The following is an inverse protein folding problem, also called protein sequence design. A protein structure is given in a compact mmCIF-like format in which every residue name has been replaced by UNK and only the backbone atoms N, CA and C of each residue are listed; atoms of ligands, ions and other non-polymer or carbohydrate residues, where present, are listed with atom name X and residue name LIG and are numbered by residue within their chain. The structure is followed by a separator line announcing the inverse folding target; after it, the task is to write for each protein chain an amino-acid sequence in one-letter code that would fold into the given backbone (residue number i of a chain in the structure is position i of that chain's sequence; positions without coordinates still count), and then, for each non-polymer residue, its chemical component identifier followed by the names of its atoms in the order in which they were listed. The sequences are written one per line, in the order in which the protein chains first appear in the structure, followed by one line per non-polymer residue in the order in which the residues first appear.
data_IF_834181488917
#
_entry.id   IF_834181488917
#
_cell.length_a   1.000
_cell.length_b   1.000
_cell.length_c   1.000
_cell.angle_alpha   90.00
_cell.angle_beta   90.00
_cell.angle_gamma   90.00
#
_symmetry.space_group_name_H-M   'P 1'
#
loop_
_entity.id
_entity.type
_entity.pdbx_description
1 polymer ?
#
# COMPACT_ATOMS: atom_id res chain seq x y z
N UNK A 1 -18.96 5.45 -12.18
CA UNK A 1 -18.40 6.84 -12.41
C UNK A 1 -16.76 6.23 -12.86
N UNK A 2 -16.40 6.21 -14.10
CA UNK A 2 -14.96 6.06 -14.60
C UNK A 2 -14.08 6.95 -13.67
N UNK A 3 -12.65 6.30 -12.95
CA UNK A 3 -11.97 6.76 -12.65
C UNK A 3 -11.22 8.28 -13.23
N UNK A 4 -11.45 8.14 -14.50
CA UNK A 4 -10.52 9.49 -15.24
C UNK A 4 -12.09 10.42 -15.01
N UNK A 5 -13.12 10.46 -14.83
CA UNK A 5 -13.93 11.50 -14.67
C UNK A 5 -14.05 11.62 -13.59
N UNK A 6 -13.65 11.12 -11.95
CA UNK A 6 -13.87 12.17 -10.81
C UNK A 6 -13.03 13.06 -10.39
N UNK A 7 -14.07 13.89 -9.94
CA UNK A 7 -12.99 15.15 -9.72
C UNK A 7 -12.34 15.38 -8.83
N UNK A 8 -11.25 16.35 -8.70
CA UNK A 8 -9.92 16.42 -7.86
C UNK A 8 -10.33 18.10 -7.85
N UNK A 9 -10.17 18.90 -6.49
CA UNK A 9 -9.49 19.86 -6.20
C UNK A 9 -8.97 19.74 -4.71
N UNK A 10 -7.66 20.92 -4.64
CA UNK A 10 -7.37 20.86 -3.47
C UNK A 10 -8.11 21.34 -2.49
N UNK A 11 -8.32 20.67 -1.12
CA UNK A 11 -8.67 21.12 0.07
C UNK A 11 -8.58 22.23 0.63
N UNK A 12 -9.06 23.56 1.24
CA UNK A 12 -8.61 24.28 1.87
C UNK A 12 -8.71 23.56 3.31
N UNK A 13 -6.93 23.17 3.66
CA UNK A 13 -6.65 23.00 5.05
C UNK A 13 -7.30 23.76 6.03
N UNK A 14 -7.44 24.65 6.22
CA UNK A 14 -7.33 25.52 7.55
C UNK A 14 -9.37 25.16 7.50
N UNK A 15 -10.06 25.31 6.59
CA UNK A 15 -11.44 25.25 6.68
C UNK A 15 -11.87 23.46 7.01
N UNK A 16 -11.03 22.94 6.33
CA UNK A 16 -11.19 21.53 7.06
C UNK A 16 -10.68 21.26 8.04
N UNK A 17 -9.44 21.73 8.63
CA UNK A 17 -9.12 21.67 10.92
C UNK A 17 -10.03 21.90 11.09
N UNK A 18 -10.75 23.18 10.57
CA UNK A 18 -11.98 23.52 11.31
C UNK A 18 -13.03 23.32 11.62
N UNK A 19 -13.68 22.15 10.63
CA UNK A 19 -14.75 21.49 10.27
C UNK A 19 -14.52 20.30 11.33
N UNK A 20 -13.28 19.32 11.51
CA UNK A 20 -12.87 18.61 12.85
C UNK A 20 -12.96 19.26 14.06
N UNK A 21 -12.82 20.01 13.91
CA UNK A 21 -12.69 20.64 15.44
C UNK A 21 -14.04 21.38 15.98
N UNK A 22 -14.81 21.91 15.00
CA UNK A 22 -16.65 22.34 15.06
C UNK A 22 -17.01 20.67 15.40
N UNK A 23 -16.89 18.93 14.56
CA UNK A 23 -17.19 17.87 15.23
C UNK A 23 -17.18 17.79 16.30
N UNK A 24 -15.30 17.98 16.83
CA UNK A 24 -14.98 17.27 18.10
C UNK A 24 -15.83 18.13 19.01
N UNK A 25 -16.42 19.52 19.05
CA UNK A 25 -16.45 19.80 20.30
C UNK A 25 -17.91 19.50 20.29
N UNK A 26 -18.61 19.33 19.55
CA UNK A 26 -20.36 18.87 19.35
C UNK A 26 -19.97 17.54 20.04
N UNK A 27 -19.12 16.38 19.43
CA UNK A 27 -19.25 15.58 19.98
C UNK A 27 -19.05 15.04 21.30
N UNK A 28 -17.93 16.16 21.82
CA UNK A 28 -17.44 16.07 23.95
C UNK A 28 -19.10 16.57 24.66
N UNK A 29 -19.65 17.33 23.70
CA UNK A 29 -20.63 18.20 23.91
C UNK A 29 -22.09 17.39 24.00
N UNK A 30 -21.61 15.95 23.60
CA UNK A 30 -23.40 15.47 23.33
C UNK A 30 -23.77 14.65 24.82
N UNK A 31 -25.20 14.77 25.02
CA UNK A 31 -25.66 14.54 26.07
C UNK A 31 -26.21 13.11 25.67
N UNK A 32 -26.37 12.72 25.06
CA UNK A 32 -26.58 11.28 24.49
C UNK A 32 -25.95 10.68 23.94
N UNK A 33 -26.09 9.38 23.99
CA UNK A 33 -25.79 8.42 22.87
C UNK A 33 -25.97 8.87 21.18
N UNK A 34 -27.12 9.13 21.09
CA UNK A 34 -28.13 9.06 19.85
C UNK A 34 -27.20 10.32 19.11
N UNK A 35 -27.18 11.59 20.26
CA UNK A 35 -26.56 12.87 19.87
C UNK A 35 -24.81 12.88 19.35
N UNK A 36 -23.86 11.67 19.98
CA UNK A 36 -22.70 11.26 19.99
C UNK A 36 -22.57 10.81 18.65
N UNK A 37 -23.22 9.68 18.47
CA UNK A 37 -23.26 9.15 17.11
C UNK A 37 -24.02 9.69 15.98
N UNK A 38 -24.81 10.68 16.12
CA UNK A 38 -25.00 11.12 14.57
C UNK A 38 -23.79 12.14 14.80
N UNK A 39 -23.04 13.01 15.34
CA UNK A 39 -21.96 13.61 14.77
C UNK A 39 -21.17 12.40 14.46
N UNK A 40 -20.47 11.76 15.06
CA UNK A 40 -19.61 10.22 14.70
C UNK A 40 -19.64 10.11 13.58
N UNK A 41 -20.95 10.09 12.88
CA UNK A 41 -21.38 9.56 11.36
C UNK A 41 -21.26 11.36 10.33
N UNK A 42 -21.10 12.07 10.63
CA UNK A 42 -21.10 13.62 10.15
C UNK A 42 -19.25 13.32 10.08
N UNK A 43 -18.63 12.80 11.57
CA UNK A 43 -16.79 12.97 11.15
C UNK A 43 -16.47 12.23 10.16
N UNK A 44 -17.43 10.59 10.04
CA UNK A 44 -16.68 10.03 9.42
C UNK A 44 -16.78 10.37 7.44
N UNK A 45 -18.21 10.69 7.42
CA UNK A 45 -18.34 11.34 6.52
C UNK A 45 -17.15 12.74 5.74
N UNK A 46 -16.88 13.31 6.80
CA UNK A 46 -16.04 14.23 6.84
C UNK A 46 -14.34 13.60 6.06
N UNK A 47 -14.04 12.76 6.97
CA UNK A 47 -12.74 11.67 6.87
C UNK A 47 -12.83 10.85 5.75
N UNK A 48 -14.12 10.21 4.92
CA UNK A 48 -13.78 9.68 4.02
C UNK A 48 -13.57 10.70 2.77
N UNK A 49 -14.08 11.79 3.07
CA UNK A 49 -14.59 12.74 1.67
C UNK A 49 -12.53 13.29 1.62
N UNK A 50 -12.29 14.43 2.98
CA UNK A 50 -10.77 14.44 2.62
C UNK A 50 -9.85 12.94 2.33
N UNK A 51 -9.82 11.73 2.48
CA UNK A 51 -8.89 10.96 2.32
C UNK A 51 -9.12 10.47 0.73
N UNK A 52 -10.93 10.79 0.27
CA UNK A 52 -10.75 10.28 -1.52
C UNK A 52 -9.97 11.45 -1.91
N UNK A 53 -9.78 12.69 -1.68
CA UNK A 53 -9.06 13.86 -2.59
C UNK A 53 -7.97 13.05 -2.14
N UNK A 54 -6.70 12.93 -0.90
CA UNK A 54 -5.95 12.20 -1.09
C UNK A 54 -5.59 11.25 -1.86
N UNK A 55 -5.99 10.17 -1.76
CA UNK A 55 -6.32 8.79 -2.38
C UNK A 55 -6.67 9.12 -4.68
N UNK A 56 -7.30 10.25 -4.71
CA UNK A 56 -6.89 10.58 -6.13
C UNK A 56 -5.80 11.35 -6.30
N UNK A 57 -5.50 12.02 -5.51
CA UNK A 57 -4.25 12.86 -5.82
C UNK A 57 -3.05 11.32 -6.00
N UNK A 58 -3.34 10.98 -5.02
CA UNK A 58 -1.77 9.63 -5.06
C UNK A 58 -2.11 8.78 -5.86
N UNK A 59 -2.84 8.24 -6.36
CA UNK A 59 -3.27 7.38 -7.66
C UNK A 59 -2.92 7.99 -8.81
N UNK A 60 -3.34 8.75 -8.68
CA UNK A 60 -3.01 9.97 -9.98
C UNK A 60 -1.51 10.00 -10.60
N UNK A 61 -0.94 11.17 -9.12
CA UNK A 61 0.70 10.38 -9.31
C UNK A 61 1.31 9.30 -9.27
N UNK A 62 0.74 8.42 -8.83
CA UNK A 62 1.70 7.29 -9.08
C UNK A 62 1.57 6.88 -10.36
N UNK A 63 0.48 6.73 -11.34
CA UNK A 63 0.18 6.36 -12.50
C UNK A 63 1.31 6.79 -13.48
N UNK A 64 1.50 8.12 -13.16
CA UNK A 64 2.80 8.92 -13.85
C UNK A 64 3.17 10.04 -13.12
N UNK A 65 4.08 9.79 -12.18
CA UNK A 65 5.28 10.85 -11.23
C UNK A 65 5.68 11.75 -12.11
N UNK A 66 5.84 11.57 -12.92
CA UNK A 66 6.30 12.88 -14.14
C UNK A 66 4.65 14.44 -13.96
N UNK A 67 3.82 13.89 -14.12
CA UNK A 67 2.75 15.01 -14.46
C UNK A 67 3.37 16.01 -13.34
N UNK A 68 3.29 17.21 -13.77
CA UNK A 68 3.64 18.43 -12.44
C UNK A 68 2.48 18.68 -12.11
N UNK A 69 1.25 18.52 -12.11
CA UNK A 69 -0.01 18.81 -11.23
C UNK A 69 0.30 18.22 -10.24
N UNK A 70 -0.04 16.53 -10.31
CA UNK A 70 -0.22 15.52 -9.42
C UNK A 70 0.89 15.62 -8.30
N UNK A 71 2.28 16.33 -8.97
CA UNK A 71 3.53 16.58 -8.59
C UNK A 71 3.43 17.25 -6.99
N UNK A 72 2.51 18.30 -7.26
CA UNK A 72 2.51 19.31 -6.61
C UNK A 72 1.48 19.29 -5.99
N UNK A 73 0.56 18.60 -6.21
CA UNK A 73 -0.33 18.25 -5.10
C UNK A 73 0.03 17.01 -4.23
N UNK A 74 1.01 16.10 -4.26
CA UNK A 74 2.00 15.34 -3.80
C UNK A 74 2.70 16.00 -2.36
N UNK A 75 3.46 17.30 -2.70
CA UNK A 75 3.71 17.96 -2.14
C UNK A 75 2.94 18.56 -1.07
N UNK A 76 1.95 18.97 -1.88
CA UNK A 76 1.06 19.53 -0.16
C UNK A 76 0.49 18.71 0.88
N UNK A 77 0.47 17.65 0.28
CA UNK A 77 -0.44 16.12 0.99
C UNK A 77 0.53 15.50 2.02
N UNK A 78 1.57 15.92 1.04
CA UNK A 78 3.11 15.37 2.02
C UNK A 78 2.88 16.80 3.39
N UNK A 79 2.54 17.46 3.59
CA UNK A 79 2.64 18.47 3.97
C UNK A 79 1.05 18.64 4.88
N UNK A 80 0.54 18.24 4.20
CA UNK A 80 -1.45 18.25 4.91
C UNK A 80 -1.65 17.07 5.75
N UNK A 81 -1.18 16.01 5.19
CA UNK A 81 -1.61 14.44 6.06
C UNK A 81 -1.43 14.55 7.96
N UNK A 82 0.06 15.01 7.91
CA UNK A 82 0.60 14.52 9.54
C UNK A 82 -0.82 16.04 10.35
N UNK A 83 -0.94 17.02 9.92
CA UNK A 83 -1.71 18.15 10.53
C UNK A 83 -3.03 17.76 10.49
N UNK A 84 -3.32 16.57 9.41
CA UNK A 84 -5.30 15.84 9.31
C UNK A 84 -4.80 15.05 10.31
N UNK A 85 -4.04 14.38 10.52
CA UNK A 85 -3.62 12.96 11.65
C UNK A 85 -3.82 13.55 13.04
N UNK A 86 -3.28 14.85 13.12
CA UNK A 86 -3.30 15.70 14.81
C UNK A 86 -4.98 15.77 14.95
N UNK A 87 -5.81 16.33 14.12
CA UNK A 87 -7.10 15.96 14.08
C UNK A 87 -7.55 14.57 14.36
N UNK A 88 -7.47 14.22 13.40
CA UNK A 88 -7.74 12.62 13.49
C UNK A 88 -7.41 12.22 14.92
N UNK A 89 -6.04 12.23 15.64
CA UNK A 89 -5.78 11.50 16.92
C UNK A 89 -6.30 12.56 17.83
N UNK A 90 -6.96 14.02 17.96
CA UNK A 90 -7.89 14.30 18.51
C UNK A 90 -8.95 14.18 19.03
N UNK A 91 -9.74 13.09 18.01
CA UNK A 91 -10.97 13.04 18.14
C UNK A 91 -10.89 11.20 18.61
N UNK A 92 -9.81 10.51 18.04
CA UNK A 92 -9.41 9.05 18.94
C UNK A 92 -9.45 9.37 20.00
N UNK A 93 -8.74 9.80 20.73
CA UNK A 93 -8.68 10.70 21.99
C UNK A 93 -10.06 11.16 22.88
N UNK A 94 -10.97 11.71 21.91
CA UNK A 94 -12.63 11.75 22.46
C UNK A 94 -13.07 10.71 22.49
N UNK A 95 -13.22 10.27 21.56
CA UNK A 95 -13.55 8.68 21.46
C UNK A 95 -13.67 7.55 22.63
N UNK A 96 -12.35 7.18 22.77
CA UNK A 96 -11.47 6.70 23.97
C UNK A 96 -12.27 6.96 25.42
N UNK A 97 -12.45 8.46 25.66
CA UNK A 97 -12.56 9.00 26.60
C UNK A 97 -14.37 9.43 26.63
N UNK A 98 -14.69 8.77 25.93
CA UNK A 98 -16.56 8.91 25.88
C UNK A 98 -16.97 8.30 26.61
N UNK A 99 -18.14 8.81 27.23
CA UNK A 99 -19.20 8.31 28.32
C UNK A 99 -20.04 6.88 27.68
N UNK A 100 -20.09 7.11 26.36
CA UNK A 100 -20.90 6.11 25.35
C UNK A 100 -20.03 5.19 24.60
N UNK A 101 -18.76 5.20 25.16
CA UNK A 101 -17.56 4.15 24.53
C UNK A 101 -18.25 2.48 24.52
N UNK A 102 -19.04 2.29 25.48
CA UNK A 102 -19.78 1.30 25.57
C UNK A 102 -20.78 0.58 24.54
N UNK A 103 -21.98 1.77 24.27
CA UNK A 103 -22.49 1.58 23.22
C UNK A 103 -22.10 1.86 21.98
N UNK A 104 -21.05 2.24 21.84
CA UNK A 104 -20.31 2.18 20.36
C UNK A 104 -19.83 1.02 20.52
N UNK A 105 -19.17 0.81 21.37
CA UNK A 105 -18.79 -1.05 21.68
C UNK A 105 -19.57 -1.88 20.62
N UNK A 106 -20.85 -1.64 21.64
CA UNK A 106 -21.93 -2.88 21.38
C UNK A 106 -22.45 -2.58 19.79
N UNK A 107 -22.33 -1.26 18.83
CA UNK A 107 -22.74 -1.12 17.90
C UNK A 107 -21.44 -1.78 16.73
N UNK A 108 -20.65 -1.16 17.17
CA UNK A 108 -19.37 -1.88 16.40
C UNK A 108 -18.19 -2.50 16.41
N UNK A 109 -18.01 -3.69 17.71
CA UNK A 109 -17.31 -3.86 19.07
C UNK A 109 -15.95 -3.20 19.16
N UNK A 110 -15.04 -3.73 19.78
CA UNK A 110 -13.73 -3.14 20.52
C UNK A 110 -12.68 -2.77 19.83
N UNK A 111 -12.48 -3.34 18.99
CA UNK A 111 -11.60 -3.51 17.78
C UNK A 111 -11.42 -1.77 17.32
N UNK A 112 -12.27 -1.07 17.10
CA UNK A 112 -12.07 0.55 16.81
C UNK A 112 -11.48 0.98 17.89
N UNK A 113 -11.63 0.53 19.16
CA UNK A 113 -10.96 1.72 20.46
C UNK A 113 -9.61 1.08 20.50
N UNK A 114 -9.50 -0.75 20.34
CA UNK A 114 -8.07 -1.26 20.27
C UNK A 114 -7.10 -0.20 19.51
N UNK A 115 -7.68 -0.16 18.33
CA UNK A 115 -6.67 0.55 17.28
C UNK A 115 -6.72 1.70 17.84
N UNK A 116 -7.71 2.39 18.21
CA UNK A 116 -7.36 4.19 18.79
C UNK A 116 -6.73 3.84 19.75
N UNK A 117 -6.35 3.15 20.94
CA UNK A 117 -5.49 3.01 21.66
C UNK A 117 -3.95 2.49 20.87
N UNK A 118 -3.83 2.48 20.06
CA UNK A 118 -2.89 2.05 19.46
C UNK A 118 -2.04 3.37 18.75
N UNK A 119 -3.09 3.81 18.07
CA UNK A 119 -2.93 4.94 16.83
C UNK A 119 -2.29 6.05 18.18
N UNK A 120 -3.11 6.39 19.33
CA UNK A 120 -2.25 7.11 20.72
C UNK A 120 -1.26 7.29 20.43
N UNK A 121 -1.09 5.93 20.68
CA UNK A 121 0.80 5.41 21.00
C UNK A 121 1.87 6.00 19.93
N UNK A 122 0.92 5.86 19.00
CA UNK A 122 1.86 6.37 17.30
C UNK A 122 2.17 7.88 17.31
N UNK A 123 1.54 8.51 17.82
CA UNK A 123 1.53 10.24 17.40
C UNK A 123 1.53 10.96 18.44
N UNK A 124 2.38 11.92 18.28
CA UNK A 124 2.41 13.24 19.22
C UNK A 124 2.47 14.61 18.26
N UNK A 125 1.98 16.15 18.17
CA UNK A 125 2.61 16.89 17.75
C UNK A 125 3.63 17.21 17.92
N UNK A 126 4.32 16.52 18.58
CA UNK A 126 6.22 16.96 18.64
C UNK A 126 6.96 16.14 17.65
N UNK A 127 6.44 15.26 16.48
CA UNK A 127 6.93 14.07 15.38
C UNK A 127 6.08 14.95 14.33
N UNK A 128 5.35 15.88 14.32
CA UNK A 128 4.48 16.88 12.81
C UNK A 128 5.75 16.80 11.47
N UNK A 129 6.63 17.27 12.21
CA UNK A 129 8.09 17.94 11.10
C UNK A 129 8.50 16.88 10.42
N UNK A 130 8.88 15.70 11.51
CA UNK A 130 9.32 14.58 10.63
C UNK A 130 8.40 13.83 10.29
N UNK A 131 7.18 13.64 10.22
CA UNK A 131 6.26 12.82 9.56
C UNK A 131 6.17 13.72 7.98
N UNK A 132 6.06 15.12 8.07
CA UNK A 132 6.25 15.67 6.97
C UNK A 132 7.41 15.28 5.86
N UNK A 133 8.72 15.58 6.44
CA UNK A 133 9.54 15.00 5.90
C UNK A 133 9.72 13.65 5.72
N UNK A 134 9.77 12.97 6.29
CA UNK A 134 9.23 11.54 5.95
C UNK A 134 8.79 11.06 4.76
N UNK A 135 7.32 11.96 4.56
CA UNK A 135 6.70 12.03 3.58
C UNK A 135 7.27 11.96 2.52
N UNK A 136 7.77 13.07 2.64
CA UNK A 136 8.81 13.81 1.22
C UNK A 136 10.10 12.60 0.79
N UNK A 137 10.70 12.53 1.91
CA UNK A 137 11.72 11.54 1.64
C UNK A 137 11.24 9.97 0.68
N UNK A 138 10.24 9.35 1.37
CA UNK A 138 9.22 8.48 0.62
C UNK A 138 8.76 8.31 -0.86
N UNK A 139 8.24 9.82 -1.16
CA UNK A 139 8.23 10.54 -2.24
C UNK A 139 9.35 10.25 -3.18
N UNK A 140 10.22 10.91 -2.32
CA UNK A 140 11.55 11.27 -3.19
C UNK A 140 11.80 9.79 -4.01
N UNK A 141 11.87 8.69 -3.27
CA UNK A 141 12.49 6.82 -2.96
C UNK A 141 11.66 6.60 -4.33
N UNK A 142 10.26 6.52 -4.12
CA UNK A 142 9.20 6.55 -5.32
C UNK A 142 9.66 6.87 -6.77
N UNK A 143 9.51 8.60 -6.97
CA UNK A 143 10.51 8.93 -8.04
C UNK A 143 11.61 8.49 -8.68
N UNK A 144 12.31 8.17 -7.64
CA UNK A 144 13.52 7.71 -8.02
C UNK A 144 13.48 6.01 -8.90
N UNK A 145 12.70 5.33 -8.06
CA UNK A 145 12.51 4.41 -8.75
C UNK A 145 11.70 4.36 -10.35
N UNK A 146 10.66 5.22 -10.40
CA UNK A 146 9.88 4.68 -11.33
C UNK A 146 10.61 5.99 -12.46
N UNK A 147 11.88 6.64 -12.18
CA UNK A 147 12.78 7.21 -12.84
C UNK A 147 13.32 6.07 -13.75
N UNK A 148 13.64 4.82 -13.33
CA UNK A 148 14.87 3.97 -14.10
C UNK A 148 14.28 3.75 -15.85
N UNK A 149 15.15 4.02 -16.07
CA UNK A 149 14.89 4.05 -17.91
C UNK A 149 16.45 3.08 -18.04
N UNK A 150 16.33 1.61 -18.33
CA UNK A 150 17.48 0.62 -18.33
C UNK A 150 17.65 0.21 -19.85
N UNK A 151 18.69 0.55 -20.64
CA UNK A 151 19.00 0.24 -22.25
C UNK A 151 19.19 -1.15 -21.80
N UNK A 152 18.72 -1.80 -23.17
CA UNK A 152 18.88 -3.50 -22.92
C UNK A 152 18.34 -3.88 -24.48
N UNK A 153 19.02 -4.47 -25.19
CA UNK A 153 19.31 -5.49 -26.43
C UNK A 153 18.43 -4.06 -27.21
N UNK A 154 18.65 -2.72 -27.66
CA UNK A 154 18.25 -1.88 -28.28
C UNK A 154 17.17 -0.86 -28.23
N UNK A 155 16.60 -1.42 -26.87
CA UNK A 155 15.45 -1.10 -26.06
C UNK A 155 15.49 0.23 -25.00
N UNK A 156 14.96 0.54 -24.23
CA UNK A 156 14.85 1.21 -22.79
C UNK A 156 13.74 1.02 -22.10
N UNK A 157 13.91 -0.02 -21.26
CA UNK A 157 12.69 -0.14 -20.00
C UNK A 157 12.97 0.18 -18.73
N UNK A 158 11.81 0.33 -17.85
CA UNK A 158 11.18 0.80 -16.72
C UNK A 158 11.73 -0.58 -16.06
N UNK A 159 11.84 -1.03 -14.65
CA UNK A 159 12.34 -1.93 -13.99
C UNK A 159 11.49 -3.28 -14.17
N UNK A 160 10.15 -2.63 -14.26
CA UNK A 160 8.87 -3.96 -14.37
C UNK A 160 9.14 -4.55 -15.69
N UNK A 161 9.55 -3.57 -16.58
CA UNK A 161 9.73 -3.94 -18.09
C UNK A 161 10.92 -4.70 -18.47
N UNK A 162 11.76 -4.85 -17.55
CA UNK A 162 12.68 -5.80 -17.80
C UNK A 162 12.64 -7.10 -17.29
N UNK A 163 11.81 -7.54 -16.16
CA UNK A 163 11.08 -8.37 -15.92
C UNK A 163 11.19 -9.68 -16.78
N UNK A 164 10.67 -9.46 -17.70
CA UNK A 164 10.17 -10.90 -18.66
C UNK A 164 11.77 -10.97 -19.43
N UNK A 165 12.79 -10.41 -19.45
CA UNK A 165 14.31 -10.70 -19.49
C UNK A 165 14.91 -11.13 -18.55
N UNK A 166 14.75 -10.84 -17.43
CA UNK A 166 15.16 -11.81 -15.96
C UNK A 166 14.99 -13.07 -16.30
N UNK A 167 13.60 -13.41 -16.02
CA UNK A 167 13.14 -14.98 -16.42
C UNK A 167 13.21 -15.66 -18.14
N UNK A 168 13.96 -15.05 -18.95
CA UNK A 168 14.35 -15.55 -20.41
C UNK A 168 15.31 -17.16 -19.81
N UNK A 169 14.80 -17.93 -20.68
CA UNK A 169 15.56 -19.74 -20.34
C UNK A 169 16.72 -19.52 -20.99
N UNK A 170 17.23 -18.47 -21.66
CA UNK A 170 18.59 -18.62 -22.08
C UNK A 170 19.50 -17.45 -21.21
N UNK A 171 20.47 -18.61 -20.67
CA UNK A 171 21.39 -18.18 -19.46
C UNK A 171 21.99 -17.25 -19.44
N UNK A 172 22.58 -16.64 -21.03
CA UNK A 172 23.27 -15.43 -20.88
C UNK A 172 22.24 -14.30 -20.99
N UNK A 173 21.58 -14.23 -21.89
CA UNK A 173 20.33 -13.20 -22.15
C UNK A 173 19.77 -13.19 -20.47
N UNK A 174 19.33 -13.84 -19.93
CA UNK A 174 18.90 -13.71 -17.97
C UNK A 174 19.95 -12.85 -17.54
N UNK A 175 21.12 -13.48 -17.62
CA UNK A 175 22.49 -13.26 -16.63
C UNK A 175 23.01 -11.30 -17.19
N UNK A 176 22.65 -11.36 -18.69
CA UNK A 176 22.74 -9.73 -19.13
C UNK A 176 21.38 -8.83 -18.46
N UNK A 177 20.17 -9.56 -18.39
CA UNK A 177 19.02 -8.43 -17.86
C UNK A 177 19.23 -7.88 -16.58
N UNK A 178 19.83 -8.76 -15.69
CA UNK A 178 20.31 -8.86 -14.35
C UNK A 178 21.21 -7.67 -14.20
N UNK A 179 21.83 -8.07 -14.90
CA UNK A 179 23.44 -6.96 -14.84
C UNK A 179 22.71 -5.69 -15.53
N UNK A 180 22.20 -5.22 -16.43
CA UNK A 180 21.68 -4.21 -16.41
C UNK A 180 21.00 -3.66 -15.24
N UNK A 181 20.19 -4.28 -14.79
CA UNK A 181 19.28 -3.46 -13.50
C UNK A 181 20.14 -3.70 -12.56
N UNK A 182 21.14 -4.37 -12.60
CA UNK A 182 22.56 -4.06 -11.34
C UNK A 182 23.17 -2.95 -11.56
N UNK A 183 23.64 -2.60 -12.60
CA UNK A 183 23.76 -1.45 -13.37
C UNK A 183 23.36 -0.22 -13.04
N UNK A 184 22.57 -0.42 -13.45
CA UNK A 184 21.38 1.04 -12.86
C UNK A 184 21.42 1.51 -11.58
N UNK A 185 21.00 0.25 -10.23
CA UNK A 185 21.37 0.49 -9.03
C UNK A 185 22.27 1.10 -8.77
N UNK A 186 23.81 0.46 -9.24
CA UNK A 186 24.89 0.86 -8.95
C UNK A 186 25.22 2.17 -9.61
N UNK A 187 24.76 2.70 -10.40
CA UNK A 187 24.81 4.19 -10.94
C UNK A 187 23.87 4.95 -9.66
N UNK A 188 22.81 4.47 -9.16
CA UNK A 188 22.11 5.33 -8.19
C UNK A 188 22.34 5.39 -6.57
N UNK A 189 23.07 4.51 -7.06
CA UNK A 189 23.55 3.77 -5.30
C UNK A 189 23.59 5.06 -4.40
N UNK A 190 24.42 5.59 -4.49
CA UNK A 190 24.59 6.97 -3.68
C UNK A 190 23.31 7.80 -2.96
N UNK A 191 22.52 8.00 -4.13
CA UNK A 191 20.93 8.49 -3.77
C UNK A 191 19.98 7.51 -2.66
N UNK A 192 19.99 6.12 -3.20
CA UNK A 192 19.25 5.25 -2.41
C UNK A 192 19.95 5.61 -1.22
N UNK A 193 21.31 5.27 -1.07
CA UNK A 193 21.31 5.31 -0.09
C UNK A 193 22.19 6.37 1.24
N UNK A 194 21.18 8.07 0.77
CA UNK A 194 21.30 8.63 1.26
C UNK A 194 19.85 9.07 1.56
N UNK A 195 19.11 8.35 1.17
CA UNK A 195 17.54 8.65 0.94
C UNK A 195 17.46 7.60 2.17
N UNK A 196 17.90 6.20 2.24
CA UNK A 196 17.86 5.44 3.15
C UNK A 196 18.05 5.87 4.22
N UNK A 197 19.14 6.22 4.75
CA UNK A 197 19.79 6.84 5.94
C UNK A 197 19.56 7.98 6.19
N UNK A 198 18.85 8.89 5.99
CA UNK A 198 18.16 10.11 6.00
C UNK A 198 16.48 9.20 6.59
N UNK A 199 15.94 8.53 6.14
CA UNK A 199 14.80 7.87 6.49
C UNK A 199 15.05 6.63 8.05
N UNK A 200 15.82 6.19 7.99
CA UNK A 200 16.46 5.61 9.18
C UNK A 200 16.75 6.21 10.81
N UNK A 201 17.51 7.90 10.51
CA UNK A 201 17.57 8.58 11.54
C UNK A 201 16.47 9.37 11.90
N UNK A 202 15.45 9.59 10.67
CA UNK A 202 14.59 10.62 11.06
C UNK A 202 13.45 9.81 12.06
N UNK A 203 13.32 8.37 11.25
CA UNK A 203 12.30 7.13 12.29
C UNK A 203 12.82 7.13 13.57
N UNK A 204 13.75 6.84 13.52
CA UNK A 204 14.75 7.01 14.88
C UNK A 204 14.53 8.12 15.85
N UNK A 205 14.70 9.24 15.20
CA UNK A 205 14.38 10.55 16.26
C UNK A 205 12.90 10.28 16.75
N UNK A 206 12.13 9.91 15.80
CA UNK A 206 10.23 10.38 15.94
C UNK A 206 10.09 8.98 17.13
N UNK A 207 10.79 7.90 17.17
CA UNK A 207 10.88 7.19 18.24
C UNK A 207 11.38 7.74 19.85
N UNK A 208 12.53 8.10 19.47
CA UNK A 208 12.58 8.62 20.92
C UNK A 208 12.03 10.39 21.23
N UNK A 209 11.86 11.01 20.03
CA UNK A 209 10.55 11.98 21.12
C UNK A 209 9.01 11.39 21.08
N UNK A 210 9.10 10.26 21.07
CA UNK A 210 7.57 9.43 21.61
C UNK A 210 8.14 9.20 23.14
N UNK A 211 9.41 8.81 23.26
CA UNK A 211 9.62 7.96 24.59
C UNK A 211 10.14 6.50 24.31
N UNK A 212 10.11 6.44 23.32
CA UNK A 212 11.10 4.73 22.86
C UNK A 212 12.46 4.73 22.75
N UNK A 213 12.75 3.75 22.90
CA UNK A 213 14.43 2.93 22.94
C UNK A 213 15.20 3.48 21.28
N UNK A 214 13.94 3.32 20.40
CA UNK A 214 13.99 4.38 19.11
C UNK A 214 12.89 3.59 18.15
N UNK A 215 12.88 3.72 16.97
CA UNK A 215 11.84 3.30 15.98
C UNK A 215 11.39 1.99 16.03
N UNK A 216 11.57 1.45 16.43
CA UNK A 216 11.38 -0.29 16.40
C UNK A 216 9.56 -0.82 17.22
N UNK A 217 10.19 -0.13 18.34
CA UNK A 217 8.34 0.25 19.19
C UNK A 217 7.06 0.68 17.68
N UNK A 218 7.41 2.00 18.02
CA UNK A 218 6.56 3.24 17.36
C UNK A 218 6.28 2.23 15.54
N UNK A 219 7.40 1.77 15.21
CA UNK A 219 6.76 1.12 13.88
C UNK A 219 5.93 -0.37 13.87
N UNK A 220 5.90 -1.14 15.15
CA UNK A 220 4.79 -1.63 15.22
C UNK A 220 3.30 -1.08 15.40
N UNK A 221 3.95 0.17 16.17
CA UNK A 221 2.39 0.89 16.41
C UNK A 221 1.57 1.24 15.34
N UNK A 222 2.24 2.09 14.32
CA UNK A 222 2.11 2.63 13.17
C UNK A 222 1.56 1.75 12.13
N UNK A 223 1.99 0.74 12.48
CA UNK A 223 1.64 -0.48 11.26
C UNK A 223 0.25 -1.02 12.46
N UNK A 224 -0.38 -0.89 13.15
CA UNK A 224 -1.66 -1.38 13.38
C UNK A 224 -1.41 -2.46 14.70
N UNK A 225 -0.30 -2.64 14.99
CA UNK A 225 -0.27 -4.17 15.52
C UNK A 225 -0.47 -4.76 16.76
N UNK A 226 -2.06 -4.96 16.78
CA UNK A 226 -2.79 -5.09 18.07
C UNK A 226 -3.02 -6.45 18.95
N UNK A 227 -2.43 -7.38 18.39
CA UNK A 227 -2.64 -8.21 18.98
C UNK A 227 -1.34 -9.38 18.61
N UNK A 228 -0.22 -8.61 17.92
CA UNK A 228 1.10 -9.92 18.73
C UNK A 228 2.19 -8.68 18.53
N UNK A 229 3.13 -9.24 19.62
CA UNK A 229 4.14 -8.35 20.15
C UNK A 229 5.56 -8.49 18.88
N UNK A 230 6.86 -7.86 19.49
CA UNK A 230 8.16 -8.14 19.01
C UNK A 230 8.66 -9.74 19.56
N UNK A 231 8.30 -9.93 20.27
CA UNK A 231 8.44 -11.07 21.14
C UNK A 231 8.26 -12.31 20.48
N UNK A 232 6.59 -11.76 20.04
CA UNK A 232 5.92 -13.25 19.16
C UNK A 232 6.27 -13.44 17.97
N UNK A 233 6.96 -12.20 17.38
CA UNK A 233 7.80 -12.51 15.94
C UNK A 233 9.31 -13.03 16.02
N UNK A 234 9.63 -12.68 17.07
CA UNK A 234 11.17 -13.32 17.24
C UNK A 234 10.60 -15.18 17.17
N UNK A 235 9.73 -15.31 18.04
CA UNK A 235 9.51 -16.83 18.15
C UNK A 235 9.13 -17.06 16.48
N UNK A 236 8.04 -16.56 16.05
CA UNK A 236 7.86 -16.86 14.83
C UNK A 236 9.22 -17.14 13.66
N UNK A 237 9.99 -15.88 13.89
CA UNK A 237 11.04 -16.32 13.19
C UNK A 237 12.14 -17.28 13.34
N UNK A 238 12.06 -17.53 14.56
CA UNK A 238 12.94 -18.36 15.26
C UNK A 238 12.31 -19.80 14.51
N UNK A 239 11.07 -20.29 14.33
CA UNK A 239 10.32 -21.27 13.66
C UNK A 239 10.37 -21.32 12.15
N UNK A 240 10.59 -20.06 11.47
CA UNK A 240 10.82 -19.93 10.14
C UNK A 240 12.02 -20.72 9.80
N UNK A 241 12.72 -19.98 10.57
CA UNK A 241 14.76 -20.64 10.24
C UNK A 241 14.60 -22.20 10.45
N UNK A 242 14.04 -22.57 11.50
CA UNK A 242 13.79 -24.13 12.16
C UNK A 242 13.64 -24.55 11.31
N UNK A 243 12.49 -24.67 10.25
CA UNK A 243 11.50 -25.56 9.64
C UNK A 243 11.59 -24.66 8.39
N UNK A 244 11.01 -23.67 7.88
CA UNK A 244 10.90 -23.46 6.69
C UNK A 244 12.24 -23.27 5.89
N UNK A 245 13.37 -22.53 6.45
CA UNK A 245 14.61 -22.67 6.12
C UNK A 245 15.19 -24.29 5.63
N UNK A 246 15.10 -25.09 5.99
CA UNK A 246 15.63 -26.28 5.81
C UNK A 246 14.64 -26.91 4.33
N UNK A 247 13.34 -26.60 4.67
CA UNK A 247 12.27 -26.69 3.22
C UNK A 247 12.86 -26.27 2.26
N UNK A 248 12.76 -24.95 2.06
CA UNK A 248 13.37 -24.14 1.00
C UNK A 248 14.81 -24.10 0.59
N UNK A 249 16.04 -24.86 0.99
CA UNK A 249 17.19 -25.65 0.68
C UNK A 249 16.71 -26.64 0.16
N UNK A 250 15.95 -27.80 0.58
CA UNK A 250 15.80 -28.63 -0.10
C UNK A 250 15.01 -28.50 -1.69
N UNK A 251 13.89 -27.45 -1.57
CA UNK A 251 13.37 -27.11 -3.21
C UNK A 251 14.26 -26.50 -4.21
N UNK A 252 15.05 -25.76 -3.60
CA UNK A 252 16.27 -25.05 -4.45
C UNK A 252 17.37 -25.65 -4.72
N UNK A 253 17.62 -26.67 -4.05
CA UNK A 253 18.30 -28.15 -4.66
C UNK A 253 17.58 -29.18 -5.88
N UNK A 254 15.92 -29.08 -5.75
CA UNK A 254 15.93 -29.81 -6.39
C UNK A 254 15.71 -28.80 -7.80
N UNK A 255 15.51 -27.42 -7.91
CA UNK A 255 15.43 -26.37 -8.83
C UNK A 255 16.86 -26.43 -9.52
N UNK A 256 17.54 -26.61 -8.79
CA UNK A 256 18.99 -26.77 -9.39
C UNK A 256 19.00 -28.24 -10.37
N UNK A 257 18.97 -28.52 -10.14
CA UNK A 257 19.01 -29.85 -10.58
C UNK A 257 18.29 -29.85 -11.48
N UNK A 258 16.87 -29.16 -11.41
CA UNK A 258 16.08 -29.73 -12.78
C UNK A 258 16.43 -28.40 -14.05
N UNK A 259 16.90 -27.43 -13.22
CA UNK A 259 17.41 -26.52 -14.74
C UNK A 259 19.34 -26.85 -15.02
N UNK A 260 19.51 -27.98 -14.54
CA UNK A 260 21.06 -28.83 -14.74
C UNK A 260 22.20 -27.74 -14.35
N UNK A 261 21.89 -26.92 -12.77
CA UNK A 261 22.73 -26.01 -12.18
C UNK A 261 23.59 -26.58 -11.03
N UNK A 262 24.53 -25.92 -10.64
CA UNK A 262 24.97 -26.38 -9.25
C UNK A 262 24.54 -25.53 -8.37
N UNK A 263 23.99 -25.99 -6.93
CA UNK A 263 23.64 -25.32 -5.91
C UNK A 263 24.86 -24.81 -5.23
N UNK A 264 24.96 -23.44 -4.38
CA UNK A 264 24.07 -22.72 -5.05
C UNK A 264 23.79 -22.04 -6.20
N UNK A 265 22.83 -21.82 -6.63
CA UNK A 265 22.67 -20.91 -7.72
C UNK A 265 22.99 -19.70 -7.66
N UNK A 266 22.87 -18.70 -8.72
CA UNK A 266 23.40 -17.15 -8.49
C UNK A 266 21.65 -16.62 -8.87
N UNK A 267 21.43 -15.70 -8.38
CA UNK A 267 20.13 -14.83 -8.01
C UNK A 267 19.86 -14.96 -9.79
N UNK A 268 20.09 -15.01 -10.48
CA UNK A 268 19.65 -14.50 -11.76
C UNK A 268 19.08 -16.22 -12.30
N UNK A 269 19.22 -17.19 -12.05
CA UNK A 269 19.38 -18.63 -12.18
C UNK A 269 18.29 -18.75 -11.23
N UNK A 270 18.12 -18.43 -10.03
CA UNK A 270 16.60 -18.71 -9.28
C UNK A 270 15.93 -17.76 -9.55
N UNK A 271 15.63 -17.30 -10.24
CA UNK A 271 14.37 -16.61 -10.50
C UNK A 271 13.25 -17.35 -12.11
N UNK A 272 14.63 -18.14 -12.37
CA UNK A 272 14.02 -19.47 -13.52
C UNK A 272 13.54 -21.14 -12.45
N UNK A 273 12.31 -21.38 -13.05
CA UNK A 273 11.72 -22.62 -12.45
C UNK A 273 11.73 -23.98 -13.50
N UNK A 274 12.05 -23.71 -14.97
CA UNK A 274 12.34 -24.90 -15.77
C UNK A 274 12.72 -24.21 -16.80
N UNK A 275 14.05 -25.33 -17.68
CA UNK A 275 14.54 -25.24 -18.63
C UNK A 275 13.67 -24.07 -19.58
N UNK A 276 12.43 -24.84 -20.31
CA UNK A 276 11.82 -23.98 -20.77
C UNK A 276 11.51 -22.65 -20.47
N UNK A 277 11.73 -22.03 -19.68
CA UNK A 277 11.26 -21.11 -18.87
C UNK A 277 10.04 -20.96 -17.95
N UNK A 278 9.79 -20.00 -17.26
CA UNK A 278 8.66 -19.62 -16.45
C UNK A 278 7.48 -20.01 -17.17
N UNK A 279 6.29 -20.10 -16.33
CA UNK A 279 4.96 -19.99 -16.99
C UNK A 279 5.02 -18.39 -17.66
N UNK A 280 3.99 -18.29 -18.60
CA UNK A 280 3.53 -17.08 -18.90
C UNK A 280 1.54 -16.88 -19.11
N UNK A 281 1.27 -16.01 -19.18
CA UNK A 281 -0.48 -15.98 -19.20
C UNK A 281 -0.47 -16.23 -20.99
N UNK A 282 -1.40 -16.48 -21.15
CA UNK A 282 -2.05 -17.13 -22.38
C UNK A 282 -2.59 -15.63 -23.42
N UNK A 283 -2.25 -14.52 -23.15
CA UNK A 283 -2.57 -13.36 -23.60
C UNK A 283 -2.08 -11.99 -22.99
N UNK A 284 -2.44 -11.02 -23.52
CA UNK A 284 -1.95 -9.84 -22.85
C UNK A 284 -2.62 -9.38 -21.61
N UNK A 285 -2.84 -8.32 -21.29
CA UNK A 285 -3.22 -7.64 -20.18
C UNK A 285 -4.58 -7.78 -20.01
N UNK A 286 -5.65 -7.56 -21.46
CA UNK A 286 -6.80 -7.57 -21.25
C UNK A 286 -7.09 -8.83 -21.60
N UNK A 287 -6.78 -9.67 -22.39
CA UNK A 287 -6.76 -11.30 -21.72
C UNK A 287 -6.85 -11.55 -20.76
N UNK A 288 -5.71 -10.75 -19.81
CA UNK A 288 -5.80 -11.71 -18.46
C UNK A 288 -7.08 -10.53 -17.55
N UNK A 289 -7.26 -9.40 -17.97
CA UNK A 289 -8.48 -9.07 -16.91
C UNK A 289 -9.83 -9.68 -17.97
N UNK A 290 -10.11 -10.36 -19.32
CA UNK A 290 -11.06 -10.57 -19.41
C UNK A 290 -11.29 -12.24 -19.15
N UNK A 291 -10.29 -12.52 -18.33
CA UNK A 291 -10.05 -14.04 -17.55
C UNK A 291 -9.94 -14.05 -16.50
N UNK A 292 -10.17 -13.22 -15.42
CA UNK A 292 -9.78 -12.37 -14.25
C UNK A 292 -11.69 -12.46 -13.95
N UNK A 293 -12.19 -11.48 -14.96
CA UNK A 293 -14.09 -11.21 -15.06
C UNK A 293 -14.64 -12.71 -15.14
N UNK A 294 -14.08 -14.24 -15.90
CA UNK A 294 -14.72 -15.29 -15.84
C UNK A 294 -14.28 -16.01 -14.52
N UNK A 295 -13.37 -15.57 -13.92
CA UNK A 295 -13.22 -16.33 -12.51
C UNK A 295 -13.92 -16.03 -11.70
N UNK A 296 -13.98 -14.36 -11.52
CA UNK A 296 -14.69 -13.98 -10.39
C UNK A 296 -16.69 -14.35 -10.85
N UNK A 297 -16.55 -14.26 -11.87
CA UNK A 297 -18.26 -14.86 -12.23
C UNK A 297 -18.40 -16.05 -12.10
N UNK A 298 -17.84 -16.84 -11.97
CA UNK A 298 -17.67 -18.57 -11.58
C UNK A 298 -17.64 -18.90 -9.98
N UNK A 299 -16.78 -17.97 -9.30
CA UNK A 299 -16.75 -17.97 -7.85
C UNK A 299 -17.89 -17.36 -7.22
N UNK A 300 -18.23 -16.78 -7.52
CA UNK A 300 -19.89 -16.05 -6.96
C UNK A 300 -20.58 -14.86 -7.73
N UNK A 301 -21.95 -14.89 -7.36
CA UNK A 301 -22.62 -13.83 -7.91
C UNK A 301 -21.89 -12.49 -7.52
N UNK A 302 -21.77 -12.53 -6.10
CA UNK A 302 -21.20 -11.03 -5.36
C UNK A 302 -19.90 -10.56 -6.28
N UNK A 303 -18.81 -11.56 -6.42
CA UNK A 303 -17.54 -11.45 -6.99
C UNK A 303 -17.54 -10.73 -8.40
N UNK A 304 -18.38 -11.42 -8.79
CA UNK A 304 -18.78 -11.37 -10.35
C UNK A 304 -19.06 -10.22 -10.81
N UNK A 305 -20.00 -9.27 -9.74
CA UNK A 305 -21.14 -7.75 -9.79
C UNK A 305 -19.76 -7.13 -9.77
N UNK A 306 -18.71 -7.18 -8.49
CA UNK A 306 -17.80 -6.48 -8.07
C UNK A 306 -16.64 -6.66 -8.99
N UNK A 307 -16.28 -7.09 -9.74
CA UNK A 307 -15.14 -7.57 -10.79
C UNK A 307 -15.59 -6.65 -11.83
N UNK A 308 -17.17 -7.11 -12.51
CA UNK A 308 -17.56 -6.13 -13.93
C UNK A 308 -17.79 -5.00 -13.63
N UNK A 309 -17.77 -4.34 -12.06
CA UNK A 309 -17.92 -3.08 -11.76
C UNK A 309 -16.23 -2.08 -11.75
N UNK A 310 -15.67 -2.85 -11.25
CA UNK A 310 -13.88 -2.38 -11.40
C UNK A 310 -13.68 -2.31 -12.90
N UNK A 311 -14.14 -3.22 -14.20
CA UNK A 311 -14.02 -3.14 -15.39
C UNK A 311 -14.99 -1.98 -15.81
N UNK A 312 -16.10 -2.05 -15.84
CA UNK A 312 -16.76 -0.83 -16.66
C UNK A 312 -16.32 0.30 -16.21
N UNK A 313 -16.00 0.48 -14.71
CA UNK A 313 -15.79 1.77 -14.06
C UNK A 313 -14.35 2.63 -14.37
N UNK A 314 -13.59 1.35 -15.07
CA UNK A 314 -11.90 1.68 -15.07
C UNK A 314 -11.21 1.60 -14.08
N UNK A 315 -11.98 1.49 -12.81
CA UNK A 315 -11.14 1.10 -11.53
C UNK A 315 -9.93 0.74 -11.36
N UNK A 316 -8.94 0.03 -12.81
CA UNK A 316 -7.46 -0.46 -12.49
C UNK A 316 -6.39 0.02 -13.42
N UNK A 317 -5.59 0.37 -13.07
CA UNK A 317 -4.00 0.74 -13.99
C UNK A 317 -3.40 0.19 -13.55
N UNK A 318 -3.41 -0.73 -14.58
CA UNK A 318 -2.58 -2.11 -15.09
C UNK A 318 -1.18 -2.62 -15.23
N UNK A 319 -1.04 -1.81 -16.39
CA UNK A 319 -0.10 -1.51 -17.50
C UNK A 319 0.88 -0.73 -16.96
N UNK A 320 2.37 -1.51 -17.01
CA UNK A 320 3.58 -0.90 -16.57
C UNK A 320 4.01 0.21 -17.99
N UNK A 321 4.28 1.44 -17.83
CA UNK A 321 4.48 2.69 -18.37
C UNK A 321 5.81 3.74 -18.21
N UNK A 322 6.68 3.74 -18.80
CA UNK A 322 7.62 5.05 -18.35
C UNK A 322 7.14 6.27 -17.21
N UNK A 323 7.81 6.09 -15.91
CA UNK A 323 7.47 7.41 -15.43
C UNK A 323 6.00 6.58 -14.13
N UNK A 324 5.90 5.36 -14.47
CA UNK A 324 4.92 4.76 -13.66
C UNK A 324 5.36 4.47 -12.13
N UNK A 325 5.15 4.43 -10.79
CA UNK A 325 5.68 3.81 -9.70
C UNK A 325 5.62 2.41 -9.62
N UNK A 326 6.67 2.08 -8.94
CA UNK A 326 6.74 0.39 -9.07
C UNK A 326 5.79 -0.23 -8.13
N UNK A 327 5.80 -1.46 -8.06
CA UNK A 327 4.92 -2.29 -7.42
C UNK A 327 3.27 -2.44 -7.97
N UNK A 328 2.59 -2.62 -7.13
CA UNK A 328 0.99 -2.87 -7.04
C UNK A 328 0.55 -2.58 -5.51
N UNK A 329 -0.53 -1.87 -5.86
CA UNK A 329 -1.72 -1.84 -4.51
C UNK A 329 -3.08 -2.16 -5.09
N UNK A 330 -3.98 -1.80 -3.83
CA UNK A 330 -5.81 -1.61 -3.58
C UNK A 330 -5.64 -0.67 -2.94
N UNK A 331 -6.47 0.56 -3.36
CA UNK A 331 -6.89 1.45 -2.04
C UNK A 331 -8.40 1.87 -2.12
N UNK A 332 -8.87 2.76 -1.70
CA UNK A 332 -10.15 2.71 -1.37
C UNK A 332 -10.65 4.35 -1.66
N UNK A 333 -11.62 4.34 -2.39
CA UNK A 333 -11.89 5.92 -3.16
C UNK A 333 -13.24 6.17 -2.45
N UNK A 334 -13.43 6.25 -0.75
CA UNK A 334 -14.60 6.53 -0.19
C UNK A 334 -15.80 6.85 -0.48
N UNK A 335 -15.91 8.42 -1.19
CA UNK A 335 -17.08 9.10 -1.49
C UNK A 335 -17.92 7.95 -2.60
N UNK A 336 -16.62 7.63 -3.53
CA UNK A 336 -17.70 6.62 -4.68
C UNK A 336 -18.17 4.98 -4.38
N UNK A 337 -17.49 4.89 -2.71
CA UNK A 337 -17.67 3.02 -2.44
C UNK A 337 -16.97 2.23 -2.98
N UNK A 338 -15.62 2.52 -3.95
CA UNK A 338 -15.07 1.81 -4.78
C UNK A 338 -13.79 1.70 -4.25
N UNK A 339 -12.87 0.39 -4.17
CA UNK A 339 -11.65 0.31 -4.67
C UNK A 339 -11.32 0.75 -5.88
N UNK A 340 -9.88 0.98 -5.58
CA UNK A 340 -8.82 1.11 -6.99
C UNK A 340 -7.78 0.10 -6.78
N UNK A 341 -7.29 -0.78 -8.28
CA UNK A 341 -6.10 -0.91 -8.09
C UNK A 341 -5.01 -0.86 -9.15
N UNK A 342 -3.91 -0.69 -8.34
CA UNK A 342 -3.09 0.05 -9.19
C UNK A 342 -2.20 -1.22 -9.71
N UNK A 343 -1.39 -1.41 -10.43
CA UNK A 343 0.06 -2.78 -10.70
C UNK A 343 0.77 -2.30 -12.28
N UNK A 344 1.74 -3.33 -12.14
CA UNK A 344 2.79 -3.18 -13.24
C UNK A 344 2.73 -4.37 -13.97
N UNK A 345 1.72 -4.78 -14.85
CA UNK A 345 1.84 -5.68 -16.19
C UNK A 345 3.19 -5.87 -16.84
N UNK A 346 3.82 -7.14 -16.56
CA UNK A 346 4.74 -6.98 -17.67
C UNK A 346 4.22 -8.17 -18.68
N UNK A 347 3.96 -8.93 -18.56
CA UNK A 347 3.59 -9.88 -19.51
C UNK A 347 4.48 -11.44 -18.51
N UNK A 348 4.52 -11.37 -17.86
CA UNK A 348 4.90 -12.61 -16.27
C UNK A 348 3.52 -13.25 -16.13
N UNK A 349 3.90 -14.18 -15.17
CA UNK A 349 3.08 -14.94 -14.49
C UNK A 349 2.55 -14.09 -13.06
N UNK A 350 3.72 -13.15 -12.77
CA UNK A 350 3.49 -12.29 -11.52
C UNK A 350 1.85 -11.62 -11.90
N UNK A 351 1.71 -10.95 -13.49
CA UNK A 351 0.65 -10.41 -13.18
C UNK A 351 -0.74 -11.09 -12.88
N UNK A 352 -1.23 -12.06 -13.17
CA UNK A 352 -2.17 -12.53 -12.84
C UNK A 352 -2.17 -13.22 -11.26
N UNK A 353 -1.00 -13.18 -11.10
CA UNK A 353 -0.96 -13.46 -9.36
C UNK A 353 -1.19 -11.42 -8.59
N UNK A 354 -0.81 -10.65 -9.23
CA UNK A 354 -1.00 -9.71 -8.48
C UNK A 354 -2.76 -9.12 -8.61
N UNK A 355 -3.23 -9.46 -10.08
CA UNK A 355 -4.87 -8.80 -9.84
C UNK A 355 -5.45 -9.92 -9.40
N UNK A 356 -5.03 -11.18 -8.76
CA UNK A 356 -6.02 -12.17 -7.95
C UNK A 356 -6.09 -11.72 -6.52
N UNK A 357 -4.35 -11.14 -6.33
CA UNK A 357 -4.26 -10.53 -5.02
C UNK A 357 -5.02 -9.32 -4.29
N UNK A 358 -4.78 -8.07 -5.60
CA UNK A 358 -5.70 -7.17 -5.46
C UNK A 358 -6.83 -6.88 -5.41
N UNK A 359 -7.37 -7.41 -6.51
CA UNK A 359 -8.97 -7.37 -6.00
C UNK A 359 -9.23 -8.23 -5.32
N UNK A 360 -8.51 -9.21 -4.03
CA UNK A 360 -9.06 -9.78 -3.15
C UNK A 360 -8.98 -8.73 -2.10
N UNK A 361 -7.92 -7.87 -2.40
CA UNK A 361 -8.42 -6.52 -0.69
C UNK A 361 -9.62 -5.83 -1.61
N UNK A 362 -9.80 -5.64 -2.94
CA UNK A 362 -10.43 -4.58 -3.45
C UNK A 362 -12.20 -5.57 -3.10
N UNK A 363 -12.59 -6.84 -3.29
CA UNK A 363 -13.54 -7.12 -2.83
C UNK A 363 -13.86 -7.46 -1.32
N UNK A 364 -12.80 -7.28 -0.17
CA UNK A 364 -13.01 -7.30 0.87
C UNK A 364 -13.62 -5.57 1.24
N UNK A 365 -12.95 -4.65 0.87
CA UNK A 365 -12.98 -2.98 0.98
C UNK A 365 -14.61 -3.38 0.50
N UNK A 366 -14.76 -3.20 -0.82
CA UNK A 366 -16.18 -3.45 -1.30
C UNK A 366 -16.83 -3.83 -0.64
N UNK A 367 -17.34 -4.97 -0.20
CA UNK A 367 -18.41 -5.90 0.91
C UNK A 367 -18.34 -5.00 2.11
N UNK A 368 -17.31 -4.42 2.31
CA UNK A 368 -17.68 -3.77 3.89
C UNK A 368 -18.17 -2.44 3.89
N UNK A 369 -17.90 -2.21 2.68
CA UNK A 369 -18.37 -0.49 2.57
C UNK A 369 -19.69 0.26 3.07
N UNK A 370 -20.78 -0.68 3.22
CA UNK A 370 -21.94 -0.50 4.07
C UNK A 370 -22.31 -0.92 6.11
N UNK A 371 -21.29 -1.92 5.74
CA UNK A 371 -21.13 -2.46 6.88
C UNK A 371 -20.45 -1.96 7.96
N UNK A 372 -19.36 -1.33 7.89
CA UNK A 372 -18.65 -0.65 9.23
C UNK A 372 -18.07 0.89 8.93
N UNK A 373 -18.30 1.73 9.30
CA UNK A 373 -17.58 3.17 9.21
C UNK A 373 -16.17 3.03 8.91
N UNK A 374 -16.39 4.16 7.68
CA UNK A 374 -14.99 4.49 6.56
C UNK A 374 -13.45 4.02 7.19
N UNK A 375 -13.41 4.71 8.39
CA UNK A 375 -12.10 4.34 9.27
C UNK A 375 -11.75 3.60 9.36
N UNK A 376 -13.00 2.12 9.57
CA UNK A 376 -12.83 1.23 10.35
C UNK A 376 -12.50 0.05 9.16
N UNK A 377 -12.65 0.32 8.11
CA UNK A 377 -12.54 -0.35 6.66
C UNK A 377 -11.17 -0.55 6.43
N UNK A 378 -10.63 -1.69 6.57
CA UNK A 378 -9.21 -1.54 6.90
C UNK A 378 -8.88 -2.71 5.83
N UNK A 379 -8.55 -2.56 4.77
CA UNK A 379 -7.79 -3.70 3.95
C UNK A 379 -6.60 -3.95 4.16
N UNK A 380 -6.17 -4.90 5.19
CA UNK A 380 -5.02 -5.26 5.56
C UNK A 380 -4.29 -5.82 4.74
N UNK A 381 -3.31 -5.05 4.00
CA UNK A 381 -1.99 -5.72 3.39
C UNK A 381 -1.49 -6.91 3.95
N UNK A 382 -1.48 -7.61 3.36
CA UNK A 382 -0.90 -9.06 3.68
C UNK A 382 1.14 -9.16 3.83
N UNK A 383 0.94 -7.96 3.08
CA UNK A 383 2.82 -7.73 2.69
C UNK A 383 3.51 -7.42 4.13
N UNK A 384 2.52 -6.72 5.29
CA UNK A 384 2.67 -6.75 6.53
C UNK A 384 2.66 -7.79 7.28
N UNK A 385 2.20 -9.21 7.29
CA UNK A 385 2.00 -10.12 8.04
C UNK A 385 3.86 -10.94 8.23
#
# INVERSE_FOLDING_TARGET
MKFSEMPYARPDLDAVKQQFADLLARFKAAATYAEAHAVFLEEEKLNKHVDTLAQLASVRNTIDTRDKFYDEEMNFWNEATPQLQECQNAWSRAMLDSPFRADFTAEYGDLMFVNAEIADKAFSPDILDEMAQENKLTTEYGKLIASAQIPFEGGVYTLSQLSPFKNDPDDARRLAAWKAEGAWYKEHGAEFDGLYDQLVHLRDTMGKKLGYEGYTTLGYYRMGRNCYTKADVEKFRAAVVKYIVPLADSIYREQAGRLGKQYPMNAADNALMFRSGNPRPAGDADAILKQGKKFYEELSPETGVFFNKMLDDQLMDVLSTPGKAGGGYCTSLGDYEMPFIFANFNGTQHDVEVVTHEAGHAFAAYMNRDRIPYSYVWPLSLIHI
#
